data_IF_465275506334
#
_entry.id   IF_465275506334
#
_cell.length_a   1.000
_cell.length_b   1.000
_cell.length_c   1.000
_cell.angle_alpha   90.00
_cell.angle_beta   90.00
_cell.angle_gamma   90.00
#
_symmetry.space_group_name_H-M   'P 1'
#
loop_
_entity.id
_entity.type
_entity.pdbx_description
1 polymer ?
#
# COMPACT_ATOMS: atom_id res chain seq x y z
N UNK A 1 24.26 1.93 -12.21
CA UNK A 1 24.61 3.05 -11.58
C UNK A 1 22.70 3.85 -12.08
N UNK A 2 21.75 3.07 -12.21
CA UNK A 2 20.64 4.04 -11.77
C UNK A 2 20.28 5.31 -11.58
N UNK A 3 20.28 6.53 -12.65
CA UNK A 3 20.62 7.61 -12.03
C UNK A 3 19.01 8.12 -11.49
N UNK A 4 19.03 8.22 -10.03
CA UNK A 4 17.61 8.68 -8.94
C UNK A 4 17.46 10.13 -9.83
N UNK A 5 15.94 9.76 -10.07
CA UNK A 5 15.43 11.20 -11.14
C UNK A 5 14.91 11.74 -10.56
N UNK A 6 15.19 13.14 -10.29
CA UNK A 6 15.35 14.34 -9.41
C UNK A 6 14.01 14.83 -9.71
N UNK A 7 13.14 14.87 -9.11
CA UNK A 7 11.43 14.82 -8.65
C UNK A 7 11.60 16.58 -8.75
N UNK A 8 10.90 16.94 -9.25
CA UNK A 8 10.55 18.48 -9.02
C UNK A 8 9.88 19.00 -7.74
N UNK A 9 10.11 19.77 -7.14
CA UNK A 9 9.33 20.29 -5.84
C UNK A 9 8.09 20.25 -5.95
N UNK A 10 7.74 20.67 -7.18
CA UNK A 10 5.95 20.20 -7.21
C UNK A 10 5.29 19.45 -7.12
N UNK A 11 6.10 18.79 -7.80
CA UNK A 11 5.63 17.03 -8.18
C UNK A 11 5.87 16.50 -6.64
N UNK A 12 6.76 16.82 -5.77
CA UNK A 12 7.08 16.03 -4.10
C UNK A 12 5.54 16.68 -3.93
N UNK A 13 5.68 17.99 -3.27
CA UNK A 13 3.88 18.65 -3.20
C UNK A 13 3.18 17.80 -3.34
N UNK A 14 2.60 17.22 -4.98
CA UNK A 14 1.31 16.74 -4.98
C UNK A 14 1.62 15.18 -4.78
N UNK A 15 2.98 14.62 -4.41
CA UNK A 15 2.96 13.01 -4.09
C UNK A 15 2.64 13.05 -2.17
N UNK A 16 2.81 14.55 -1.64
CA UNK A 16 2.50 14.19 0.43
C UNK A 16 1.08 14.61 0.28
N UNK A 17 0.11 15.08 -0.78
CA UNK A 17 -0.85 15.60 -0.51
C UNK A 17 -1.87 14.13 -1.27
N UNK A 18 -2.15 13.51 -0.56
CA UNK A 18 -3.04 12.03 -1.33
C UNK A 18 -4.45 12.49 -1.98
N UNK A 19 -4.98 13.42 -1.93
CA UNK A 19 -6.28 14.36 -2.69
C UNK A 19 -5.70 14.65 -3.63
N UNK A 20 -4.47 15.02 -3.95
CA UNK A 20 -3.69 15.63 -4.91
C UNK A 20 -3.15 14.87 -5.70
N UNK A 21 -2.60 13.80 -5.73
CA UNK A 21 -2.28 12.68 -5.95
C UNK A 21 -3.54 11.58 -6.64
N UNK A 22 -4.90 11.77 -6.15
CA UNK A 22 -5.60 10.55 -6.72
C UNK A 22 -6.36 11.52 -7.64
N UNK A 23 -6.32 13.15 -7.26
CA UNK A 23 -6.72 13.82 -8.54
C UNK A 23 -6.12 13.53 -9.86
N UNK A 24 -4.66 13.24 -9.85
CA UNK A 24 -3.63 13.68 -10.80
C UNK A 24 -4.00 12.13 -11.57
N UNK A 25 -4.13 10.86 -10.75
CA UNK A 25 -4.61 9.28 -11.10
C UNK A 25 -6.26 9.94 -12.04
N UNK A 26 -6.75 10.61 -11.56
CA UNK A 26 -8.24 11.00 -12.30
C UNK A 26 -8.28 11.57 -13.53
N UNK A 27 -6.99 12.48 -13.57
CA UNK A 27 -6.99 13.39 -14.70
C UNK A 27 -6.23 12.66 -15.90
N UNK A 28 -5.21 11.77 -15.32
CA UNK A 28 -4.89 10.64 -16.50
C UNK A 28 -6.67 9.91 -17.33
N UNK A 29 -7.35 8.99 -16.08
CA UNK A 29 -7.94 8.35 -16.95
C UNK A 29 -9.18 9.81 -17.54
N UNK A 30 -9.44 10.58 -17.13
CA UNK A 30 -10.22 12.24 -17.98
C UNK A 30 -9.56 12.53 -19.37
N UNK A 31 -8.15 12.04 -19.60
CA UNK A 31 -7.60 12.33 -20.57
C UNK A 31 -8.11 11.50 -21.71
N UNK A 32 -8.01 10.12 -21.09
CA UNK A 32 -8.93 8.73 -22.42
C UNK A 32 -7.25 8.41 -22.42
N UNK A 33 -6.50 8.20 -21.20
CA UNK A 33 -5.49 7.49 -21.30
C UNK A 33 -5.90 6.10 -20.64
N UNK A 34 -5.49 4.54 -20.95
CA UNK A 34 -5.49 3.57 -20.37
C UNK A 34 -4.60 3.48 -19.11
N UNK A 35 -5.04 2.58 -18.07
CA UNK A 35 -4.54 2.53 -17.03
C UNK A 35 -2.65 2.38 -17.28
N UNK A 36 -1.97 1.73 -18.14
CA UNK A 36 -0.47 1.29 -18.15
C UNK A 36 -0.36 2.81 -18.53
N UNK A 37 -0.65 3.09 -19.85
CA UNK A 37 -0.10 4.80 -20.54
C UNK A 37 -0.17 5.72 -19.22
N UNK A 38 -2.03 6.14 -18.40
CA UNK A 38 -1.58 6.87 -17.08
C UNK A 38 -0.75 6.23 -16.44
N UNK A 39 -0.48 5.53 -15.73
CA UNK A 39 1.11 5.09 -14.93
C UNK A 39 2.20 5.34 -15.52
N UNK A 40 2.06 5.05 -16.59
CA UNK A 40 3.54 5.06 -17.28
C UNK A 40 3.96 7.10 -17.07
N UNK A 41 3.14 7.47 -17.44
CA UNK A 41 2.89 8.99 -17.63
C UNK A 41 3.03 9.88 -16.50
N UNK A 42 2.52 9.32 -15.74
CA UNK A 42 2.74 9.73 -13.88
C UNK A 42 4.46 9.08 -13.36
N UNK A 43 4.72 8.05 -13.86
CA UNK A 43 5.79 7.28 -13.43
C UNK A 43 7.28 8.55 -13.72
N UNK A 44 6.58 9.46 -15.18
CA UNK A 44 7.86 9.95 -15.90
C UNK A 44 7.91 11.33 -15.11
N UNK A 45 6.87 12.06 -14.67
CA UNK A 45 6.74 12.59 -13.31
C UNK A 45 7.29 13.16 -12.16
N UNK A 46 6.89 11.96 -11.75
CA UNK A 46 6.58 11.22 -10.09
C UNK A 46 8.01 10.49 -9.45
N UNK A 47 8.74 10.07 -10.73
CA UNK A 47 9.72 8.92 -10.39
C UNK A 47 8.68 7.54 -10.12
N UNK A 48 9.57 6.55 -10.50
CA UNK A 48 8.96 4.89 -10.55
C UNK A 48 8.62 4.60 -8.96
N UNK A 49 9.26 4.71 -7.93
CA UNK A 49 8.79 4.38 -6.58
C UNK A 49 7.31 5.63 -6.00
N UNK A 50 7.08 5.83 -6.99
CA UNK A 50 5.46 7.08 -6.31
C UNK A 50 4.95 5.94 -5.53
N UNK A 51 4.39 4.44 -6.26
CA UNK A 51 3.48 4.18 -6.30
C UNK A 51 3.43 2.90 -7.21
N UNK A 52 3.55 1.78 -5.85
CA UNK A 52 2.99 0.22 -7.04
C UNK A 52 1.78 0.29 -8.33
N UNK A 53 2.21 -0.33 -9.44
CA UNK A 53 1.22 -0.85 -10.44
C UNK A 53 -0.44 -1.13 -9.74
N UNK A 54 -0.46 -1.62 -8.71
CA UNK A 54 -1.58 -2.65 -8.33
C UNK A 54 -2.05 -1.82 -7.20
N UNK A 55 -1.46 -0.56 -6.57
CA UNK A 55 -1.87 0.77 -5.79
C UNK A 55 -2.96 1.38 -6.92
N UNK A 56 -2.34 2.24 -8.00
CA UNK A 56 -2.49 2.76 -8.67
C UNK A 56 -3.67 2.41 -9.41
N UNK A 57 -3.66 1.04 -9.91
CA UNK A 57 -4.47 0.42 -10.60
C UNK A 57 -6.09 0.61 -9.82
N UNK A 58 -6.04 0.08 -8.33
CA UNK A 58 -7.12 0.20 -7.39
C UNK A 58 -8.03 1.77 -7.44
N UNK A 59 -6.92 2.82 -7.62
CA UNK A 59 -7.24 4.09 -7.87
C UNK A 59 -7.96 4.80 -9.28
N UNK A 60 -7.11 3.97 -9.85
CA UNK A 60 -7.67 4.25 -11.53
C UNK A 60 -9.07 4.06 -11.97
N UNK A 61 -8.91 2.90 -11.84
CA UNK A 61 -10.45 2.23 -12.12
C UNK A 61 -11.59 2.23 -11.28
N UNK A 62 -11.35 2.40 -9.63
CA UNK A 62 -12.35 3.01 -8.31
C UNK A 62 -12.96 4.12 -8.67
N UNK A 63 -11.90 5.00 -8.96
CA UNK A 63 -12.12 6.65 -9.58
C UNK A 63 -12.98 6.81 -10.92
N UNK A 64 -12.66 5.99 -11.79
CA UNK A 64 -13.38 5.89 -13.50
C UNK A 64 -14.12 5.29 -13.44
N UNK A 65 -14.84 4.20 -12.22
CA UNK A 65 -16.02 3.75 -12.29
C UNK A 65 -17.35 4.14 -10.88
N UNK A 66 -17.11 5.31 -10.37
CA UNK A 66 -17.20 5.94 -9.26
C UNK A 66 -17.13 5.16 -7.73
N UNK A 67 -16.87 3.98 -7.82
CA UNK A 67 -16.46 2.94 -6.42
C UNK A 67 -16.07 3.67 -5.34
N UNK A 68 -14.75 4.76 -5.97
CA UNK A 68 -13.86 5.65 -5.03
C UNK A 68 -14.01 7.26 -5.25
N UNK A 69 -13.95 8.19 -4.05
CA UNK A 69 -14.19 9.56 -4.31
C UNK A 69 -12.39 9.57 -3.94
N UNK A 70 -12.06 11.16 -4.23
CA UNK A 70 -10.77 11.59 -3.75
C UNK A 70 -11.21 11.32 -2.10
N UNK A 71 -11.95 11.43 -1.45
CA UNK A 71 -11.80 11.25 -0.13
C UNK A 71 -12.03 9.75 0.56
N UNK A 72 -11.59 8.68 -0.37
CA UNK A 72 -11.76 7.35 -0.32
C UNK A 72 -10.87 7.23 0.65
N UNK A 73 -11.43 6.17 1.48
CA UNK A 73 -9.99 5.73 2.73
C UNK A 73 -9.19 4.72 2.07
N UNK A 74 -7.90 5.07 2.22
CA UNK A 74 -6.57 4.23 1.09
C UNK A 74 -7.00 2.73 1.79
N UNK A 75 -7.17 1.48 0.96
CA UNK A 75 -7.48 0.24 1.57
C UNK A 75 -5.99 -0.20 2.10
N UNK A 76 -4.59 0.47 1.37
CA UNK A 76 -3.61 -0.17 1.81
C UNK A 76 -2.76 0.85 2.44
N UNK A 77 -3.53 2.13 3.22
CA UNK A 77 -2.98 2.50 4.41
C UNK A 77 -3.57 1.85 5.47
N UNK A 78 -2.52 1.60 6.55
CA UNK A 78 -2.47 0.98 7.66
C UNK A 78 -3.84 1.10 8.49
N UNK A 79 -4.32 2.85 8.43
CA UNK A 79 -5.81 3.40 9.24
C UNK A 79 -6.98 2.49 8.51
N UNK A 80 -6.56 1.40 7.58
CA UNK A 80 -7.97 0.96 6.77
C UNK A 80 -8.50 -0.75 7.64
N UNK A 81 -7.20 -0.95 8.02
CA UNK A 81 -7.02 -2.03 9.09
C UNK A 81 -8.18 -1.70 9.80
N UNK A 82 -9.09 -2.89 9.87
CA UNK A 82 -10.44 -2.37 11.10
C UNK A 82 -10.49 -2.54 12.46
N UNK A 83 -10.75 -1.95 13.27
CA UNK A 83 -9.90 -1.72 14.37
C UNK A 83 -10.80 -3.36 15.39
N UNK A 84 -11.86 -3.89 15.22
CA UNK A 84 -12.17 -4.90 14.86
C UNK A 84 -11.01 -6.12 14.89
N UNK A 85 -9.96 -6.08 13.86
CA UNK A 85 -9.06 -6.93 13.42
C UNK A 85 -7.82 -6.75 14.72
N UNK A 86 -7.54 -5.26 14.50
CA UNK A 86 -6.57 -4.94 15.75
C UNK A 86 -7.14 -5.36 17.59
N UNK A 87 -8.15 -5.11 17.59
CA UNK A 87 -8.85 -5.90 18.64
C UNK A 87 -8.72 -7.42 18.93
N UNK A 88 -9.18 -8.70 18.17
CA UNK A 88 -8.98 -9.50 17.93
C UNK A 88 -7.08 -10.23 17.65
N UNK A 89 -6.77 -9.42 17.04
CA UNK A 89 -5.35 -9.85 17.00
C UNK A 89 -4.80 -9.53 19.11
N UNK A 90 -5.24 -8.01 19.17
CA UNK A 90 -5.01 -7.72 21.11
C UNK A 90 -5.46 -9.09 21.58
N UNK A 91 -6.45 -9.63 21.34
CA UNK A 91 -6.46 -10.90 22.11
C UNK A 91 -6.48 -12.26 21.84
N UNK A 92 -5.62 -12.44 20.72
CA UNK A 92 -4.58 -13.50 20.67
C UNK A 92 -3.67 -13.40 21.19
N UNK A 93 -3.05 -12.57 22.41
CA UNK A 93 -1.62 -12.18 23.22
C UNK A 93 -1.11 -14.11 23.24
N UNK A 94 -1.61 -14.74 23.23
CA UNK A 94 -0.98 -16.50 23.80
C UNK A 94 -0.84 -17.09 22.58
N UNK A 95 -1.23 -16.96 21.59
CA UNK A 95 -1.06 -17.79 20.51
C UNK A 95 0.47 -17.56 19.80
N UNK A 96 0.43 -18.25 19.89
CA UNK A 96 2.15 -18.94 19.23
C UNK A 96 2.33 -18.69 17.87
N UNK A 97 1.32 -18.84 16.80
CA UNK A 97 1.54 -18.54 15.27
C UNK A 97 -0.38 -18.48 15.35
N UNK A 98 -0.85 -17.38 14.60
CA UNK A 98 -1.56 -16.81 13.92
C UNK A 98 -1.82 -17.00 12.52
N UNK A 99 -2.85 -17.46 12.01
CA UNK A 99 -2.73 -17.58 9.89
C UNK A 99 -4.24 -16.46 9.97
N UNK A 100 -4.22 -15.92 8.85
CA UNK A 100 -5.05 -14.84 8.75
C UNK A 100 -5.08 -14.77 7.25
N UNK A 101 -6.12 -15.76 6.77
CA UNK A 101 -6.71 -15.70 5.38
C UNK A 101 -6.78 -14.94 4.68
N UNK A 102 -6.82 -13.83 3.63
CA UNK A 102 -7.50 -12.97 3.26
C UNK A 102 -7.68 -13.28 1.63
N UNK A 103 -8.69 -14.30 1.07
CA UNK A 103 -8.57 -14.86 -0.07
C UNK A 103 -7.71 -16.03 -0.52
N UNK A 104 -6.69 -15.53 -1.30
CA UNK A 104 -5.45 -16.39 -1.58
C UNK A 104 -4.02 -16.11 -0.70
N UNK A 105 -4.43 -15.20 0.45
CA UNK A 105 -3.58 -15.11 0.84
C UNK A 105 -3.30 -15.62 2.29
N UNK A 106 -2.10 -15.84 2.80
CA UNK A 106 -1.47 -16.46 4.23
C UNK A 106 -0.86 -15.15 4.81
N UNK A 107 -1.57 -14.80 5.80
CA UNK A 107 -0.65 -13.66 6.87
C UNK A 107 -0.25 -14.73 7.80
N UNK A 108 1.18 -15.01 7.92
CA UNK A 108 0.95 -15.66 9.36
C UNK A 108 1.77 -14.65 10.21
N UNK A 109 1.57 -15.03 11.45
CA UNK A 109 1.89 -14.08 12.56
C UNK A 109 2.54 -14.87 13.78
N UNK A 110 3.85 -15.23 14.05
CA UNK A 110 4.28 -16.08 15.31
C UNK A 110 4.89 -15.02 16.11
N UNK A 111 4.92 -15.58 17.69
CA UNK A 111 5.85 -14.31 18.80
C UNK A 111 6.95 -13.22 18.28
N UNK A 112 7.80 -13.82 17.13
CA UNK A 112 8.37 -12.84 16.60
C UNK A 112 8.54 -12.68 15.37
N UNK A 113 8.00 -12.84 14.51
CA UNK A 113 7.90 -12.93 12.89
C UNK A 113 6.52 -12.96 12.54
N UNK A 114 6.49 -11.74 11.16
CA UNK A 114 5.48 -11.88 10.22
C UNK A 114 5.80 -12.62 8.66
N UNK A 115 4.89 -13.70 8.96
CA UNK A 115 5.71 -13.98 7.01
C UNK A 115 4.20 -13.92 6.20
N UNK A 116 4.57 -13.55 5.05
CA UNK A 116 3.35 -13.32 4.17
C UNK A 116 3.46 -14.76 2.94
N UNK A 117 2.53 -15.50 2.58
CA UNK A 117 2.31 -16.73 1.63
C UNK A 117 1.28 -16.26 0.65
N UNK A 118 1.94 -15.89 -0.79
CA UNK A 118 1.17 -16.01 -1.67
C UNK A 118 0.93 -17.56 -1.95
N UNK A 119 -0.48 -18.14 -2.04
CA UNK A 119 -0.70 -19.98 -2.74
C UNK A 119 0.32 -19.67 -3.87
N UNK A 120 1.19 -20.06 -4.08
CA UNK A 120 2.27 -19.88 -4.84
C UNK A 120 3.90 -20.23 -5.23
N UNK A 121 4.01 -18.95 -4.53
CA UNK A 121 5.80 -18.51 -4.74
C UNK A 121 5.95 -17.73 -3.41
N UNK A 122 7.21 -18.48 -2.88
CA UNK A 122 7.40 -18.44 -1.84
C UNK A 122 8.12 -16.75 -1.97
N UNK A 123 8.10 -15.20 -1.75
CA UNK A 123 9.09 -15.08 -0.25
C UNK A 123 8.67 -13.94 0.06
N UNK A 124 8.30 -13.30 2.07
CA UNK A 124 9.36 -12.37 1.80
C UNK A 124 9.18 -12.13 3.28
N UNK A 125 10.74 -12.10 4.10
CA UNK A 125 10.76 -12.12 5.30
C UNK A 125 10.67 -10.94 6.16
N UNK A 126 9.98 -10.59 6.53
CA UNK A 126 10.37 -9.22 7.35
C UNK A 126 10.50 -9.73 9.20
N UNK A 127 11.57 -10.21 9.70
CA UNK A 127 11.37 -9.69 11.39
C UNK A 127 12.10 -8.50 11.63
N UNK A 128 11.27 -8.49 12.64
CA UNK A 128 11.20 -7.29 13.60
C UNK A 128 12.15 -8.15 15.06
N UNK A 129 12.99 -7.42 15.45
CA UNK A 129 13.61 -7.60 16.79
C UNK A 129 13.63 -5.94 17.44
N UNK A 130 12.27 -5.88 17.95
CA UNK A 130 12.14 -5.46 19.00
C UNK A 130 10.05 -5.68 19.86
N UNK A 131 10.31 -5.51 20.79
CA UNK A 131 9.35 -5.95 21.89
C UNK A 131 8.04 -5.24 21.80
N UNK A 132 8.02 -3.63 21.24
CA UNK A 132 7.27 -2.65 21.24
C UNK A 132 6.23 -2.29 20.06
N UNK A 133 4.85 -2.85 20.48
CA UNK A 133 3.74 -2.91 19.17
C UNK A 133 3.85 -1.67 18.58
N UNK A 134 3.98 -0.05 19.34
CA UNK A 134 3.57 0.87 18.55
C UNK A 134 5.05 1.14 17.26
N UNK A 135 6.02 0.70 17.49
CA UNK A 135 7.17 0.77 16.22
C UNK A 135 6.89 -0.58 15.10
N UNK A 136 6.40 -1.68 15.74
CA UNK A 136 5.61 -2.40 14.30
C UNK A 136 4.91 -1.99 13.09
N UNK A 137 3.89 -1.25 13.84
CA UNK A 137 3.08 -0.56 13.35
C UNK A 137 3.52 0.46 12.12
N UNK A 138 4.24 1.74 12.82
CA UNK A 138 5.25 2.76 11.93
C UNK A 138 6.29 1.92 11.03
N UNK A 139 6.72 0.83 11.21
CA UNK A 139 7.54 0.09 9.62
C UNK A 139 6.32 -0.10 8.94
N UNK A 140 5.53 -0.85 8.89
CA UNK A 140 4.65 -1.16 8.49
C UNK A 140 3.87 -0.27 7.29
N UNK A 141 3.81 0.93 8.00
CA UNK A 141 3.26 1.99 7.63
C UNK A 141 4.66 3.16 6.49
N UNK A 142 6.01 2.78 7.11
CA UNK A 142 6.52 3.57 6.30
C UNK A 142 7.24 2.60 5.04
N UNK A 143 7.24 1.29 5.26
CA UNK A 143 8.21 0.06 4.00
C UNK A 143 6.89 -0.29 3.06
N UNK A 144 5.94 0.61 2.67
CA UNK A 144 4.74 0.36 1.61
C UNK A 144 4.87 -1.21 1.15
N UNK A 145 4.23 -1.83 1.84
CA UNK A 145 3.82 -3.40 1.44
C UNK A 145 2.72 -3.38 0.88
N UNK A 146 2.60 -4.77 -0.90
CA UNK A 146 1.36 -4.00 -1.57
C UNK A 146 0.38 -4.63 -0.89
#
# INVERSE_FOLDING_TARGET
>A
MESVQEIAPEAQQILSDPRALRGSILMEHLRGNDSLDGYSSLCDIFGKEFMEYNHFLYWFDGLADGTLTLDSIDRFSPQAVPRSFQATIDKITNIKDVYVYFGEFVIFVNENQWRYHNRGEDFTLVTFDSTDYEEKYDYLVDNKMP
#
